data_IF_443169430085
#
_entry.id   IF_443169430085
#
_cell.length_a   1.000
_cell.length_b   1.000
_cell.length_c   1.000
_cell.angle_alpha   90.00
_cell.angle_beta   90.00
_cell.angle_gamma   90.00
#
_symmetry.space_group_name_H-M   'P 1'
#
loop_
_entity.id
_entity.type
_entity.pdbx_description
1 polymer ?
#
# COMPACT_ATOMS: atom_id res chain seq x y z
N UNK A 1 -11.61 -21.91 -2.56
CA UNK A 1 -11.42 -20.53 -1.25
C UNK A 1 -9.38 -20.39 -1.10
N UNK A 2 -9.30 -19.16 -1.06
CA UNK A 2 -8.12 -18.94 -0.73
C UNK A 2 -7.81 -18.96 0.68
N UNK A 3 -6.55 -19.30 1.24
CA UNK A 3 -6.06 -18.83 2.29
C UNK A 3 -5.26 -18.05 2.25
N UNK A 4 -5.73 -17.31 3.64
CA UNK A 4 -4.40 -16.02 3.73
C UNK A 4 -3.88 -15.92 5.14
N UNK A 5 -2.44 -15.90 5.37
CA UNK A 5 -2.07 -16.06 6.67
C UNK A 5 -0.82 -17.47 6.20
N UNK A 6 -0.66 -18.28 7.36
CA UNK A 6 0.29 -19.07 7.34
C UNK A 6 -0.28 -20.01 6.76
N UNK A 7 0.92 -21.54 6.26
CA UNK A 7 0.04 -22.83 5.84
C UNK A 7 0.53 -23.61 6.50
N UNK A 8 -0.48 -24.26 7.39
CA UNK A 8 -0.06 -25.56 8.63
C UNK A 8 1.09 -26.25 7.79
N UNK A 9 1.67 -26.72 9.01
CA UNK A 9 3.28 -27.34 8.65
C UNK A 9 3.90 -27.01 7.88
N UNK A 10 3.76 -25.58 7.38
CA UNK A 10 5.00 -24.82 6.74
C UNK A 10 5.67 -23.27 7.74
N UNK A 11 7.05 -23.62 8.48
CA UNK A 11 7.52 -22.09 8.90
C UNK A 11 8.33 -21.33 8.30
N UNK A 12 8.41 -19.94 8.52
CA UNK A 12 9.10 -18.92 7.96
C UNK A 12 10.71 -20.00 7.92
N UNK A 13 11.35 -19.75 7.06
CA UNK A 13 12.70 -20.22 6.74
C UNK A 13 12.67 -21.68 5.44
N UNK A 14 11.87 -21.90 5.58
CA UNK A 14 11.58 -23.39 4.87
C UNK A 14 11.94 -23.20 3.27
N UNK A 15 12.59 -24.07 2.39
CA UNK A 15 12.83 -23.99 1.30
C UNK A 15 12.58 -24.92 0.70
N UNK A 16 11.87 -24.68 -0.76
CA UNK A 16 11.15 -25.34 -1.82
C UNK A 16 12.81 -25.58 -2.69
N UNK A 17 12.61 -26.84 -3.37
CA UNK A 17 13.70 -26.82 -4.70
C UNK A 17 13.48 -25.94 -5.45
N UNK A 18 11.56 -26.18 -5.85
CA UNK A 18 11.13 -25.92 -7.13
C UNK A 18 9.50 -25.39 -7.34
N UNK A 19 8.98 -24.64 -8.17
CA UNK A 19 7.70 -24.23 -8.15
C UNK A 19 6.59 -24.94 -8.21
N UNK A 20 6.97 -26.09 -8.15
CA UNK A 20 5.92 -27.39 -7.95
C UNK A 20 5.85 -28.17 -7.06
N UNK A 21 6.91 -28.12 -6.07
CA UNK A 21 6.93 -28.27 -4.65
C UNK A 21 6.21 -26.99 -4.12
N UNK A 22 6.61 -25.88 -4.40
CA UNK A 22 6.41 -24.73 -3.42
C UNK A 22 4.69 -24.36 -3.95
N UNK A 23 4.31 -25.15 -4.65
CA UNK A 23 2.67 -25.38 -5.18
C UNK A 23 1.95 -25.98 -4.34
N UNK A 24 2.54 -27.59 -4.05
CA UNK A 24 2.17 -28.31 -3.31
C UNK A 24 1.78 -28.21 -1.95
N UNK A 25 3.16 -27.10 -1.36
CA UNK A 25 2.80 -27.11 -0.48
C UNK A 25 1.92 -26.24 0.69
N UNK A 26 1.27 -25.25 -0.63
CA UNK A 26 0.14 -24.41 -0.47
C UNK A 26 0.86 -23.12 -0.02
N UNK A 27 1.66 -23.05 -0.22
CA UNK A 27 2.70 -21.31 0.12
C UNK A 27 2.08 -20.63 -0.91
N UNK A 28 2.88 -21.24 -2.49
CA UNK A 28 2.15 -20.44 -3.31
C UNK A 28 1.70 -21.38 -4.79
N UNK A 29 0.47 -21.12 -4.67
CA UNK A 29 -0.12 -22.64 -5.85
C UNK A 29 0.24 -22.15 -7.36
N UNK A 30 0.45 -21.44 -7.67
CA UNK A 30 0.94 -21.07 -9.17
C UNK A 30 2.40 -21.62 -9.50
N UNK A 31 2.61 -22.18 -10.47
CA UNK A 31 3.88 -22.39 -10.86
C UNK A 31 4.68 -21.71 -12.00
N UNK A 32 4.03 -20.96 -11.88
CA UNK A 32 5.00 -19.49 -13.03
C UNK A 32 4.47 -17.99 -12.47
N UNK A 33 3.53 -17.51 -12.47
CA UNK A 33 2.87 -16.24 -12.06
C UNK A 33 3.31 -15.82 -10.72
N UNK A 34 4.22 -14.89 -10.53
CA UNK A 34 4.82 -14.06 -9.50
C UNK A 34 3.69 -13.85 -8.51
N UNK A 35 2.45 -13.74 -8.53
CA UNK A 35 1.37 -13.20 -7.90
C UNK A 35 0.32 -14.19 -7.46
N UNK A 36 0.13 -14.95 -6.47
CA UNK A 36 -1.25 -15.58 -6.56
C UNK A 36 -2.24 -14.58 -5.72
N UNK A 37 -3.35 -14.45 -6.78
CA UNK A 37 -4.64 -13.78 -6.37
C UNK A 37 -5.89 -13.52 -7.42
N UNK A 38 -6.89 -13.09 -6.76
CA UNK A 38 -8.26 -12.78 -7.74
C UNK A 38 -8.27 -11.27 -6.88
N UNK A 39 -9.00 -10.48 -8.22
CA UNK A 39 -9.02 -9.14 -7.95
C UNK A 39 -10.60 -8.79 -6.61
N UNK A 40 -11.63 -10.14 -6.62
CA UNK A 40 -12.71 -10.05 -5.74
C UNK A 40 -11.62 -10.70 -4.37
N UNK A 41 -10.84 -11.09 -4.10
CA UNK A 41 -10.63 -11.97 -2.73
C UNK A 41 -9.66 -11.53 -2.06
N UNK A 42 -8.66 -10.91 -2.60
CA UNK A 42 -7.21 -10.54 -2.96
C UNK A 42 -6.20 -11.22 -2.93
N UNK A 43 -4.71 -10.89 -2.76
CA UNK A 43 -3.81 -11.88 -3.60
C UNK A 43 -3.27 -12.08 -1.92
N UNK A 44 -3.52 -14.13 -2.09
CA UNK A 44 -3.06 -14.28 -0.67
C UNK A 44 -0.99 -15.03 -0.75
N UNK A 45 -0.41 -14.85 -2.26
CA UNK A 45 0.95 -15.18 -1.93
C UNK A 45 1.69 -14.58 -3.03
N UNK A 46 2.90 -13.73 -3.08
CA UNK A 46 3.69 -13.62 -3.97
C UNK A 46 4.96 -14.10 -4.42
N UNK A 47 5.83 -14.53 -5.20
CA UNK A 47 7.10 -14.76 -5.22
C UNK A 47 8.01 -13.58 -5.96
N UNK A 48 9.42 -13.59 -4.98
CA UNK A 48 10.17 -12.32 -5.57
C UNK A 48 10.95 -13.35 -6.43
N UNK A 49 11.14 -13.14 -7.68
CA UNK A 49 12.00 -13.99 -8.49
C UNK A 49 13.16 -13.51 -9.38
N UNK A 50 13.09 -12.04 -9.03
CA UNK A 50 14.04 -11.11 -9.89
C UNK A 50 13.37 -11.02 -11.34
N UNK A 51 12.44 -10.73 -11.27
CA UNK A 51 11.09 -11.09 -12.66
C UNK A 51 11.39 -9.47 -13.33
N UNK A 52 11.14 -8.42 -12.32
CA UNK A 52 11.15 -6.91 -12.73
C UNK A 52 12.15 -6.18 -12.40
N UNK A 53 13.31 -5.50 -13.09
CA UNK A 53 14.08 -4.59 -12.82
C UNK A 53 13.63 -3.31 -12.05
N UNK A 54 12.70 -3.13 -11.93
CA UNK A 54 12.43 -2.15 -10.81
C UNK A 54 11.93 -3.31 -9.46
N UNK A 55 12.28 -4.03 -9.13
CA UNK A 55 11.95 -4.58 -7.91
C UNK A 55 13.34 -4.36 -6.99
N UNK A 56 12.61 -3.74 -5.10
CA UNK A 56 13.47 -3.26 -4.46
C UNK A 56 13.07 -4.23 -3.13
N UNK A 57 14.11 -5.02 -2.98
CA UNK A 57 14.03 -5.25 -1.66
C UNK A 57 15.01 -5.15 -0.41
N UNK A 58 14.50 -4.61 0.71
CA UNK A 58 15.04 -4.26 1.81
C UNK A 58 14.89 -5.01 2.94
N UNK A 59 14.28 -6.57 2.62
CA UNK A 59 14.18 -7.53 3.69
C UNK A 59 12.93 -7.00 4.56
N UNK A 60 12.93 -6.65 5.10
CA UNK A 60 11.14 -6.26 6.21
C UNK A 60 10.22 -4.93 5.25
N UNK A 61 11.28 -4.92 4.45
CA UNK A 61 10.93 -3.33 3.41
C UNK A 61 10.97 -4.08 2.21
N UNK A 62 10.07 -4.20 1.29
CA UNK A 62 9.97 -4.68 -0.40
C UNK A 62 9.00 -3.68 -0.83
N UNK A 63 9.72 -3.28 -2.27
CA UNK A 63 8.49 -2.45 -3.01
C UNK A 63 8.47 -3.63 -4.01
N UNK A 64 7.06 -3.55 -4.69
CA UNK A 64 7.14 -5.23 -5.30
C UNK A 64 6.50 -4.50 -6.40
N UNK A 65 6.73 -5.07 -7.92
CA UNK A 65 6.80 -4.45 -9.06
C UNK A 65 5.18 -5.90 -9.35
N UNK A 66 3.83 -5.34 -9.90
CA UNK A 66 2.70 -5.74 -10.52
C UNK A 66 3.12 -6.52 -11.84
N UNK A 67 2.39 -6.98 -12.17
CA UNK A 67 2.25 -7.81 -13.18
C UNK A 67 1.61 -7.48 -14.44
N UNK A 68 2.34 -7.51 -15.24
CA UNK A 68 1.89 -7.36 -16.98
C UNK A 68 2.58 -6.41 -17.66
N UNK A 69 2.27 -6.16 -19.10
CA UNK A 69 3.04 -5.35 -20.08
C UNK A 69 4.28 -5.84 -20.80
N UNK A 70 4.43 -7.03 -20.51
CA UNK A 70 5.91 -7.72 -20.39
C UNK A 70 6.18 -8.66 -21.64
N UNK A 71 7.02 -8.95 -22.61
CA UNK A 71 7.03 -9.69 -23.49
C UNK A 71 7.40 -11.03 -23.31
N UNK A 72 6.71 -12.28 -23.69
CA UNK A 72 6.87 -13.20 -22.94
C UNK A 72 8.33 -13.79 -23.73
N UNK A 73 8.92 -14.03 -24.16
CA UNK A 73 10.23 -14.12 -25.29
C UNK A 73 11.44 -14.02 -24.25
N UNK A 74 11.43 -12.65 -24.16
CA UNK A 74 11.94 -11.24 -23.64
C UNK A 74 12.14 -10.88 -21.98
N UNK A 75 10.88 -11.32 -21.69
CA UNK A 75 10.85 -10.64 -20.35
C UNK A 75 10.92 -9.07 -20.32
N UNK A 76 10.90 -8.55 -21.71
CA UNK A 76 11.16 -7.24 -21.48
C UNK A 76 9.65 -6.62 -21.35
N UNK A 77 9.68 -5.14 -20.31
CA UNK A 77 8.32 -4.28 -20.05
C UNK A 77 8.40 -3.59 -22.00
N UNK A 78 7.05 -3.98 -22.22
CA UNK A 78 6.31 -2.92 -23.61
C UNK A 78 5.32 -2.60 -23.72
N UNK A 79 4.58 -2.68 -23.01
CA UNK A 79 3.43 -1.62 -22.29
C UNK A 79 3.20 -1.48 -20.80
N UNK A 80 2.10 -0.58 -20.85
CA UNK A 80 2.18 0.01 -19.51
C UNK A 80 1.01 -0.88 -18.83
N UNK A 81 1.25 -1.28 -17.66
CA UNK A 81 0.45 -2.23 -16.52
C UNK A 81 -0.70 -1.74 -16.28
N UNK A 82 -1.60 -2.57 -16.03
CA UNK A 82 -3.46 -2.22 -15.41
C UNK A 82 -3.21 -2.30 -13.87
N UNK A 83 -4.50 -1.54 -13.52
CA UNK A 83 -4.92 -1.99 -11.68
C UNK A 83 -6.16 -2.87 -12.08
N UNK A 84 -5.98 -4.11 -12.87
CA UNK A 84 -6.35 -5.36 -12.54
C UNK A 84 -5.88 -6.99 -12.38
N UNK A 85 -7.04 -7.61 -12.31
CA UNK A 85 -6.90 -8.98 -12.18
C UNK A 85 -6.10 -9.30 -10.86
N UNK A 86 -4.53 -9.77 -11.03
CA UNK A 86 -3.69 -9.40 -9.47
C UNK A 86 -3.01 -8.42 -9.06
N UNK A 87 -3.13 -7.31 -9.54
CA UNK A 87 -2.48 -5.96 -8.97
C UNK A 87 -4.04 -5.04 -8.69
N UNK A 88 -4.65 -5.59 -8.75
CA UNK A 88 -6.28 -5.30 -7.97
C UNK A 88 -6.40 -6.18 -7.00
N UNK A 89 -5.71 -6.99 -7.40
CA UNK A 89 -6.03 -7.70 -6.09
C UNK A 89 -5.26 -7.72 -4.43
N UNK A 90 -4.49 -7.04 -4.94
CA UNK A 90 -3.00 -6.59 -4.04
C UNK A 90 -3.44 -5.68 -3.88
N UNK A 91 -4.07 -4.41 -4.45
CA UNK A 91 -4.91 -3.27 -4.08
C UNK A 91 -5.45 -3.03 -2.88
N UNK A 92 -6.66 -4.26 -3.34
CA UNK A 92 -7.69 -5.07 -1.81
C UNK A 92 -7.07 -5.65 -0.85
N UNK A 93 -5.27 -5.84 -1.19
CA UNK A 93 -5.08 -6.37 0.27
C UNK A 93 -4.85 -5.32 0.73
N UNK A 94 -4.06 -4.05 0.50
CA UNK A 94 -4.01 -2.79 0.76
C UNK A 94 -5.20 -2.31 1.90
N UNK A 95 -6.05 -2.43 1.23
CA UNK A 95 -7.27 -2.00 1.91
C UNK A 95 -7.88 -2.48 2.98
N UNK A 96 -7.92 -3.79 2.68
CA UNK A 96 -8.76 -4.92 3.67
C UNK A 96 -7.30 -5.17 4.62
N UNK A 97 -6.67 -4.83 4.71
CA UNK A 97 -5.17 -5.23 5.76
C UNK A 97 -4.99 -6.80 5.45
N UNK A 98 -5.08 -7.29 4.63
CA UNK A 98 -4.95 -8.92 4.22
C UNK A 98 -3.63 -9.00 3.95
N UNK A 99 -3.49 -10.21 5.10
CA UNK A 99 -1.97 -10.26 4.69
C UNK A 99 -1.43 -11.45 3.39
N UNK A 100 -0.03 -11.28 2.97
CA UNK A 100 0.28 -12.12 1.97
C UNK A 100 1.76 -12.25 2.23
N UNK A 101 1.92 -13.71 2.14
CA UNK A 101 2.47 -14.75 1.57
C UNK A 101 4.28 -14.63 0.90
N UNK A 102 5.30 -14.15 1.72
CA UNK A 102 5.93 -13.60 0.74
C UNK A 102 7.38 -14.89 0.92
N UNK A 103 7.67 -15.40 -0.69
CA UNK A 103 9.05 -16.45 -0.98
C UNK A 103 9.72 -15.48 -2.14
N UNK A 104 11.06 -15.98 -1.38
CA UNK A 104 12.02 -15.34 -2.04
C UNK A 104 13.15 -16.55 -2.92
N UNK A 105 12.61 -16.45 -4.23
CA UNK A 105 13.80 -17.41 -5.47
C UNK A 105 15.57 -16.92 -4.81
N UNK A 106 15.85 -17.96 -5.30
CA UNK A 106 17.68 -17.54 -5.12
C UNK A 106 17.92 -17.17 -6.62
N UNK A 107 17.05 -16.98 -7.89
CA UNK A 107 17.09 -15.88 -8.87
C UNK A 107 17.11 -14.67 -8.53
N UNK A 108 15.96 -14.14 -7.27
CA UNK A 108 16.13 -12.92 -7.22
C UNK A 108 17.31 -12.31 -6.35
N UNK A 109 17.79 -10.99 -7.47
CA UNK A 109 19.16 -10.72 -7.27
C UNK A 109 19.20 -9.90 -5.69
N UNK A 110 19.05 -10.14 -4.83
CA UNK A 110 18.85 -10.01 -3.42
C UNK A 110 19.78 -10.70 -2.15
N UNK A 111 20.32 -9.71 -1.15
CA UNK A 111 20.91 -10.44 0.02
C UNK A 111 20.22 -11.25 0.56
N UNK A 112 18.83 -10.69 0.81
CA UNK A 112 17.69 -11.56 1.60
C UNK A 112 17.33 -12.83 0.50
N UNK A 113 17.87 -13.35 -0.28
CA UNK A 113 17.43 -14.69 -1.09
C UNK A 113 18.28 -15.63 -0.55
N UNK A 114 17.46 -16.52 -0.99
CA UNK A 114 18.23 -18.17 -0.75
C UNK A 114 19.65 -18.15 -1.84
N UNK A 115 20.24 -19.21 -1.53
CA UNK A 115 21.51 -19.58 -2.09
C UNK A 115 21.05 -20.93 -3.26
N UNK A 116 19.91 -20.75 -3.29
CA UNK A 116 19.16 -22.20 -3.97
C UNK A 116 17.58 -22.61 -3.52
N UNK A 117 16.83 -22.57 -4.49
CA UNK A 117 15.37 -23.01 -4.52
C UNK A 117 14.65 -21.71 -3.75
N UNK A 118 13.58 -21.57 -3.67
CA UNK A 118 12.46 -21.29 -2.75
C UNK A 118 11.97 -20.89 -1.73
N UNK A 119 12.53 -19.62 -0.40
CA UNK A 119 12.52 -19.89 0.77
C UNK A 119 11.44 -19.00 1.07
N UNK A 120 10.50 -19.08 2.15
CA UNK A 120 9.62 -19.17 2.23
C UNK A 120 9.99 -17.82 3.22
N UNK A 121 9.58 -16.55 3.28
CA UNK A 121 10.00 -15.10 4.24
C UNK A 121 8.71 -14.46 4.88
N UNK A 122 7.75 -15.35 5.19
CA UNK A 122 7.02 -15.19 6.25
C UNK A 122 5.51 -14.13 5.35
N UNK A 123 4.50 -13.49 6.48
CA UNK A 123 3.70 -12.75 6.46
C UNK A 123 4.11 -11.44 6.08
N UNK A 124 3.07 -10.53 5.57
CA UNK A 124 3.75 -8.99 4.56
C UNK A 124 2.29 -8.55 4.76
N UNK A 125 2.19 -7.20 4.77
CA UNK A 125 1.00 -6.83 4.67
C UNK A 125 1.29 -5.60 3.36
N UNK A 126 0.71 -5.42 2.34
CA UNK A 126 0.58 -4.71 1.07
C UNK A 126 0.25 -2.92 2.44
N UNK A 127 0.52 -1.79 2.37
CA UNK A 127 0.81 -1.01 3.01
C UNK A 127 0.99 0.69 2.28
N UNK A 128 1.27 0.31 1.30
CA UNK A 128 0.92 1.50 -0.27
C UNK A 128 0.74 0.29 -1.37
N UNK A 129 0.50 1.32 -2.77
CA UNK A 129 0.89 1.07 -3.78
C UNK A 129 0.31 2.20 -4.89
N UNK A 130 1.10 2.52 -6.08
CA UNK A 130 0.98 3.54 -6.75
C UNK A 130 1.50 3.10 -8.16
N UNK A 131 1.31 4.00 -9.69
CA UNK A 131 1.65 3.78 -10.42
C UNK A 131 2.59 5.00 -10.55
N UNK A 132 3.77 4.20 -11.27
CA UNK A 132 5.21 5.14 -11.76
C UNK A 132 5.74 4.51 -13.07
N UNK A 133 6.89 5.47 -13.77
CA UNK A 133 7.33 5.30 -14.96
C UNK A 133 8.64 3.86 -14.08
N UNK A 134 8.48 2.90 -14.85
CA UNK A 134 9.31 1.69 -14.41
C UNK A 134 11.02 2.37 -15.28
N UNK A 135 12.03 1.43 -15.22
CA UNK A 135 12.88 1.40 -15.62
C UNK A 135 13.32 1.72 -17.28
N UNK A 136 12.35 0.65 -17.93
CA UNK A 136 12.14 0.66 -18.84
C UNK A 136 11.26 2.17 -19.68
N UNK A 137 10.61 2.36 -19.09
CA UNK A 137 9.91 3.95 -19.16
C UNK A 137 8.50 4.00 -19.39
N UNK A 138 7.88 2.37 -19.55
CA UNK A 138 6.30 2.30 -19.27
C UNK A 138 6.11 1.99 -17.91
N UNK A 139 5.06 2.90 -17.66
CA UNK A 139 4.36 2.69 -16.64
C UNK A 139 3.95 1.40 -15.58
N UNK A 140 4.28 1.07 -14.37
CA UNK A 140 3.61 -0.24 -13.59
C UNK A 140 3.09 0.26 -12.11
N UNK A 141 2.60 -0.78 -11.67
CA UNK A 141 2.46 -0.45 -10.18
C UNK A 141 3.38 -0.81 -9.62
N UNK A 142 3.42 -0.30 -8.53
CA UNK A 142 4.44 -0.59 -7.31
C UNK A 142 3.29 -0.96 -6.32
N UNK A 143 3.72 -1.83 -5.58
CA UNK A 143 3.54 -2.26 -4.09
C UNK A 143 4.54 -2.25 -3.05
N UNK A 144 4.21 -1.14 -2.07
CA UNK A 144 5.29 -1.51 -0.92
C UNK A 144 4.89 -2.25 0.36
N UNK A 145 5.46 -3.76 0.20
CA UNK A 145 5.02 -4.39 1.35
C UNK A 145 6.25 -4.45 2.64
N UNK A 146 5.59 -4.20 4.08
CA UNK A 146 6.24 -4.72 5.08
C UNK A 146 5.46 -5.92 5.91
N UNK A 147 7.19 -6.38 6.69
CA UNK A 147 6.67 -7.67 7.13
C UNK A 147 5.82 -7.69 8.49
N UNK A 148 5.11 -8.51 8.49
CA UNK A 148 4.13 -8.75 9.39
C UNK A 148 4.98 -8.59 11.33
N UNK A 149 6.07 -9.16 11.24
CA UNK A 149 6.30 -10.20 12.69
C UNK A 149 7.05 -8.75 13.57
N UNK A 150 7.07 -7.54 12.86
CA UNK A 150 7.30 -6.46 13.68
C UNK A 150 6.20 -5.81 14.62
N UNK A 151 4.93 -6.73 14.70
CA UNK A 151 3.81 -6.34 15.15
C UNK A 151 3.66 -7.69 16.80
N UNK A 152 5.01 -7.48 17.51
CA UNK A 152 5.34 -8.78 18.33
C UNK A 152 3.25 -8.50 18.96
N UNK A 153 3.29 -10.64 18.52
CA UNK A 153 2.48 -11.36 18.69
C UNK A 153 2.53 -11.41 20.50
N UNK A 154 1.33 -10.95 21.06
CA UNK A 154 0.92 -10.94 22.39
C UNK A 154 -0.44 -11.09 22.23
N UNK A 155 -0.95 -12.26 21.90
CA UNK A 155 -2.76 -12.23 21.86
C UNK A 155 -2.86 -12.38 23.39
N UNK A 156 -3.27 -11.19 23.82
CA UNK A 156 -4.24 -11.01 25.26
C UNK A 156 -4.91 -11.54 25.21
N UNK A 157 -5.91 -12.91 25.34
CA UNK A 157 -6.95 -13.36 25.77
C UNK A 157 -7.63 -12.48 26.85
N UNK A 158 -8.50 -11.57 26.27
CA UNK A 158 -9.42 -10.95 26.75
C UNK A 158 -10.65 -12.04 26.81
N UNK A 159 -11.15 -12.00 28.44
CA UNK A 159 -12.37 -12.85 28.58
C UNK A 159 -13.36 -12.05 28.50
N UNK A 160 -14.32 -12.19 27.31
CA UNK A 160 -15.65 -11.72 27.20
C UNK A 160 -16.64 -11.97 28.76
N UNK A 161 -17.45 -11.08 28.86
CA UNK A 161 -18.32 -11.19 30.03
C UNK A 161 -19.62 -11.43 29.53
N UNK A 162 -19.90 -11.75 28.56
CA UNK A 162 -21.44 -11.80 27.88
C UNK A 162 -21.25 -13.30 26.88
N UNK A 163 -21.71 -14.73 27.29
CA UNK A 163 -21.38 -15.86 27.18
C UNK A 163 -22.08 -16.39 25.78
N UNK A 164 -22.84 -15.41 24.93
CA UNK A 164 -23.28 -15.54 23.90
C UNK A 164 -22.37 -14.82 22.49
N UNK A 165 -21.32 -13.89 22.76
CA UNK A 165 -20.30 -13.24 21.56
C UNK A 165 -19.16 -14.20 21.90
N UNK A 166 -18.93 -14.72 20.52
CA UNK A 166 -17.68 -15.40 20.57
C UNK A 166 -16.44 -14.05 21.00
N UNK A 167 -15.16 -13.98 21.49
CA UNK A 167 -14.46 -13.42 21.34
C UNK A 167 -13.59 -13.00 19.84
N UNK A 168 -13.86 -11.66 19.50
CA UNK A 168 -13.35 -11.23 18.48
C UNK A 168 -11.58 -11.06 18.52
N UNK A 169 -10.90 -12.28 18.12
CA UNK A 169 -9.15 -12.58 18.22
C UNK A 169 -8.92 -10.60 17.41
N UNK A 170 -8.30 -9.89 18.65
CA UNK A 170 -7.64 -8.69 18.52
C UNK A 170 -6.06 -8.85 18.67
N UNK A 171 -5.95 -8.40 17.44
CA UNK A 171 -4.39 -7.68 16.84
C UNK A 171 -3.97 -6.80 17.70
N UNK A 172 -2.88 -6.31 18.39
CA UNK A 172 -2.80 -5.21 18.50
C UNK A 172 -1.48 -4.68 17.76
N UNK A 173 -1.44 -3.53 16.84
CA UNK A 173 -0.68 -3.41 15.96
C UNK A 173 0.49 -2.24 16.63
N UNK A 174 1.46 -2.69 16.43
CA UNK A 174 2.11 -1.39 16.82
C UNK A 174 2.92 -0.50 15.20
N UNK A 175 2.31 -0.15 14.93
CA UNK A 175 2.91 1.52 14.12
C UNK A 175 3.69 2.14 14.59
N UNK A 176 4.85 1.73 13.79
CA UNK A 176 5.78 2.58 14.03
C UNK A 176 5.68 3.71 12.84
N UNK A 177 4.33 4.51 12.87
CA UNK A 177 4.54 5.71 12.60
C UNK A 177 5.17 6.76 12.74
N UNK A 178 5.82 7.02 11.13
CA UNK A 178 6.78 8.54 11.16
C UNK A 178 5.38 9.41 11.92
N UNK A 179 5.93 10.41 12.84
CA UNK A 179 5.18 11.11 13.63
C UNK A 179 4.35 12.47 12.38
N UNK A 180 3.64 11.66 12.30
CA UNK A 180 2.29 12.75 11.38
C UNK A 180 1.83 13.97 11.92
N UNK A 181 1.94 13.82 13.36
CA UNK A 181 1.71 15.39 14.08
C UNK A 181 2.41 16.06 14.57
N UNK A 182 3.15 16.91 13.36
CA UNK A 182 4.25 17.72 13.48
C UNK A 182 3.71 19.02 13.93
N UNK A 183 4.25 19.93 14.45
CA UNK A 183 4.04 21.36 14.51
C UNK A 183 3.24 22.25 13.20
N UNK A 184 3.75 21.63 12.07
CA UNK A 184 3.57 21.92 11.11
C UNK A 184 2.39 21.70 10.57
N UNK A 185 1.69 21.05 11.10
CA UNK A 185 0.36 19.40 10.66
C UNK A 185 -1.00 20.38 11.24
N UNK A 186 -0.53 20.26 12.54
CA UNK A 186 -1.33 21.35 13.57
C UNK A 186 -1.78 22.51 13.04
N UNK A 187 -0.49 22.76 12.81
CA UNK A 187 -0.63 24.66 12.36
C UNK A 187 -1.77 24.51 11.03
N UNK A 188 -1.73 23.83 9.99
CA UNK A 188 -2.19 23.30 8.78
C UNK A 188 -3.81 23.56 9.41
N UNK A 189 -4.42 22.65 10.14
CA UNK A 189 -4.98 21.74 10.37
C UNK A 189 -5.82 23.68 11.32
N UNK A 190 -5.26 23.95 12.25
CA UNK A 190 -5.84 25.45 12.83
C UNK A 190 -6.02 26.72 11.39
N UNK A 191 -5.18 26.99 10.95
CA UNK A 191 -5.46 27.95 9.55
C UNK A 191 -6.71 27.43 8.73
N UNK A 192 -7.12 26.55 8.52
CA UNK A 192 -8.41 26.23 8.24
C UNK A 192 -9.47 25.72 9.28
N UNK A 193 -9.10 26.28 10.74
CA UNK A 193 -10.21 25.79 11.59
C UNK A 193 -11.05 24.59 12.01
N UNK A 194 -10.08 23.60 11.00
CA UNK A 194 -10.24 22.35 11.16
C UNK A 194 -11.64 21.96 10.39
N UNK A 195 -12.18 22.70 9.40
CA UNK A 195 -12.88 22.49 7.78
C UNK A 195 -11.57 21.56 7.18
N UNK A 196 -13.00 20.65 6.63
CA UNK A 196 -12.24 19.98 5.36
C UNK A 196 -12.29 21.06 4.24
N UNK A 197 -10.62 20.83 3.27
CA UNK A 197 -10.96 21.50 2.60
C UNK A 197 -11.19 21.57 1.47
N UNK A 198 -12.06 20.36 1.16
CA UNK A 198 -12.94 19.44 0.24
C UNK A 198 -14.07 19.64 0.33
N UNK A 199 -15.09 19.37 1.34
CA UNK A 199 -16.38 19.58 1.81
C UNK A 199 -16.57 20.45 2.62
N UNK A 200 -15.98 21.13 3.36
CA UNK A 200 -16.13 22.14 3.97
C UNK A 200 -16.32 21.82 5.82
N UNK A 201 -16.86 20.34 5.94
CA UNK A 201 -17.09 19.99 7.01
C UNK A 201 -16.09 20.43 8.01
N UNK A 202 -16.92 20.24 9.04
CA UNK A 202 -16.41 20.59 10.17
C UNK A 202 -16.47 19.36 11.19
N UNK A 203 -15.92 18.71 12.01
CA UNK A 203 -16.22 17.44 13.20
C UNK A 203 -16.10 18.31 14.43
N UNK A 204 -17.03 18.07 15.03
CA UNK A 204 -17.07 19.09 16.73
C UNK A 204 -17.07 17.30 17.66
N UNK A 205 -15.97 17.35 17.93
CA UNK A 205 -16.27 16.12 19.46
C UNK A 205 -16.07 16.55 20.87
N UNK A 206 -16.35 15.71 21.59
CA UNK A 206 -16.13 16.27 23.27
C UNK A 206 -14.95 16.90 23.77
N UNK A 207 -14.10 16.74 22.39
CA UNK A 207 -12.53 17.41 23.54
C UNK A 207 -12.15 18.33 22.19
N UNK A 208 -12.84 18.90 21.49
CA UNK A 208 -12.70 20.06 20.10
C UNK A 208 -13.16 19.25 18.76
N UNK A 209 -12.95 20.44 17.95
CA UNK A 209 -13.02 19.93 16.25
C UNK A 209 -12.01 19.23 16.11
N UNK A 210 -12.11 18.43 15.03
CA UNK A 210 -10.93 17.60 14.70
C UNK A 210 -10.91 17.72 12.85
N UNK A 211 -10.68 17.34 12.32
CA UNK A 211 -9.61 17.46 11.31
C UNK A 211 -8.32 16.15 10.82
N UNK A 212 -8.09 15.77 9.97
CA UNK A 212 -6.54 15.21 9.56
C UNK A 212 -6.12 15.89 8.65
N UNK A 213 -4.44 16.11 8.79
CA UNK A 213 -3.37 16.68 8.29
C UNK A 213 -3.01 15.57 7.15
N UNK A 214 -3.61 15.83 5.53
CA UNK A 214 -3.08 15.02 4.34
C UNK A 214 -1.71 15.33 3.90
N UNK A 215 -0.67 14.33 3.51
CA UNK A 215 0.21 14.99 3.01
C UNK A 215 0.33 14.42 1.28
N UNK A 216 -0.01 15.74 0.24
CA UNK A 216 -0.09 15.41 -0.79
C UNK A 216 1.08 14.33 -1.21
N UNK A 217 1.77 14.69 -1.28
CA UNK A 217 3.25 13.66 -1.68
C UNK A 217 3.47 12.94 0.02
N UNK A 218 2.90 11.49 -0.07
CA UNK A 218 3.58 10.59 0.83
C UNK A 218 4.89 11.04 1.65
N UNK A 219 5.43 11.11 2.50
CA UNK A 219 6.26 11.30 3.84
C UNK A 219 7.37 9.69 3.33
N UNK A 220 8.54 9.64 3.87
CA UNK A 220 9.03 8.59 3.86
C UNK A 220 9.53 7.51 2.34
N UNK A 221 10.25 7.09 2.72
CA UNK A 221 10.62 5.69 1.39
C UNK A 221 8.97 5.45 0.99
N UNK A 222 9.04 5.07 0.07
CA UNK A 222 10.03 5.52 -1.21
C UNK A 222 9.49 6.71 -1.67
N UNK A 223 8.43 7.52 -1.47
CA UNK A 223 7.99 8.98 -2.09
C UNK A 223 8.99 10.10 -1.92
N UNK A 224 9.42 10.01 -0.46
CA UNK A 224 10.33 11.01 0.00
C UNK A 224 9.96 12.37 -0.19
N UNK A 225 8.34 12.73 0.61
CA UNK A 225 7.93 13.91 0.45
C UNK A 225 8.23 14.34 1.50
N UNK A 226 8.09 16.30 1.38
CA UNK A 226 9.09 16.92 2.77
C UNK A 226 7.67 17.04 3.59
N UNK A 227 8.10 16.89 4.65
CA UNK A 227 7.28 17.64 5.85
C UNK A 227 7.50 19.32 6.23
N UNK A 228 6.15 20.07 5.09
CA UNK A 228 6.10 21.54 4.99
C UNK A 228 4.82 21.44 4.99
N UNK A 229 3.88 22.77 4.89
CA UNK A 229 2.82 23.01 4.82
C UNK A 229 2.16 23.04 3.35
N UNK A 230 3.23 23.45 2.69
CA UNK A 230 2.99 23.43 0.94
C UNK A 230 2.57 22.44 0.86
N UNK A 231 2.85 21.03 1.54
CA UNK A 231 2.38 19.59 0.98
C UNK A 231 1.60 18.94 1.78
N UNK A 232 0.99 19.95 2.85
CA UNK A 232 -0.49 19.29 3.64
C UNK A 232 -1.28 19.77 3.01
N UNK A 233 -2.71 19.25 3.21
CA UNK A 233 -4.18 19.79 3.02
C UNK A 233 -4.61 19.14 4.56
N UNK A 234 -5.88 19.96 4.83
CA UNK A 234 -6.57 20.13 6.25
C UNK A 234 -7.66 19.40 5.53
N UNK A 235 -8.41 18.20 5.58
CA UNK A 235 -9.32 17.15 5.73
C UNK A 235 -9.86 16.34 6.05
N UNK A 236 -11.32 15.83 6.00
CA UNK A 236 -12.04 15.24 6.97
C UNK A 236 -11.79 13.73 6.82
N UNK A 237 -12.00 12.86 7.77
CA UNK A 237 -11.52 11.41 7.62
C UNK A 237 -12.12 10.65 6.15
N UNK A 238 -12.75 11.10 5.46
CA UNK A 238 -13.56 10.31 4.47
C UNK A 238 -12.93 11.02 3.00
N UNK A 239 -12.44 12.57 2.76
CA UNK A 239 -11.78 12.67 1.95
C UNK A 239 -10.20 12.35 2.32
N UNK A 240 -9.71 12.23 3.06
CA UNK A 240 -8.21 11.60 3.47
C UNK A 240 -8.11 10.47 2.95
N UNK A 241 -9.01 9.70 3.21
CA UNK A 241 -9.23 8.15 2.54
C UNK A 241 -9.41 8.11 0.94
N UNK A 242 -10.14 8.81 0.91
CA UNK A 242 -10.42 9.25 -0.69
C UNK A 242 -9.25 9.72 -1.44
N UNK A 243 -8.52 10.56 -1.11
CA UNK A 243 -7.25 11.47 -1.78
C UNK A 243 -6.23 10.24 -1.61
N UNK A 244 -6.22 9.41 -0.51
CA UNK A 244 -4.81 8.88 -0.49
C UNK A 244 -5.07 7.47 -1.17
N UNK A 245 -6.20 7.27 -1.23
CA UNK A 245 -6.69 5.85 -2.89
C UNK A 245 -7.02 6.29 -3.63
N UNK A 246 -6.87 7.71 -4.23
CA UNK A 246 -6.54 8.40 -5.53
C UNK A 246 -7.86 8.18 -6.27
N UNK A 247 -9.28 8.43 -5.04
CA UNK A 247 -10.04 8.36 -5.69
C UNK A 247 -11.27 9.97 -6.14
N UNK A 248 -10.27 10.69 -6.11
CA UNK A 248 -9.81 12.35 -6.60
C UNK A 248 -8.25 12.47 -6.09
N UNK A 249 -8.53 13.57 -7.08
CA UNK A 249 -7.31 14.96 -7.36
C UNK A 249 -7.43 16.17 -7.84
N UNK A 250 -6.24 17.31 -7.48
CA UNK A 250 -6.57 18.46 -8.08
C UNK A 250 -5.88 18.15 -8.88
N UNK A 251 -6.24 19.72 -9.55
CA UNK A 251 -6.03 20.56 -10.89
C UNK A 251 -5.11 21.40 -10.37
N UNK A 252 -3.95 21.93 -11.46
CA UNK A 252 -3.21 23.35 -11.19
C UNK A 252 -4.33 24.44 -10.57
N UNK A 253 -4.98 24.61 -11.52
CA UNK A 253 -6.18 25.73 -11.44
C UNK A 253 -6.97 25.52 -9.69
N UNK A 254 -6.81 24.67 -8.82
CA UNK A 254 -7.28 24.07 -7.94
C UNK A 254 -8.91 23.25 -7.84
N UNK A 255 -8.95 23.06 -9.21
CA UNK A 255 -10.24 22.59 -9.36
C UNK A 255 -10.13 20.93 -9.06
N UNK A 256 -11.05 20.36 -8.53
CA UNK A 256 -11.23 19.40 -7.87
C UNK A 256 -11.31 18.24 -9.13
N UNK A 257 -10.79 16.55 -9.43
CA UNK A 257 -11.02 15.90 -10.34
C UNK A 257 -10.98 14.83 -9.87
N UNK A 258 -12.63 13.89 -10.31
CA UNK A 258 -13.07 13.10 -9.70
C UNK A 258 -14.38 13.00 -8.94
N UNK A 259 -14.47 14.58 -8.39
CA UNK A 259 -15.26 14.50 -7.47
C UNK A 259 -15.55 16.47 -7.80
N UNK A 260 -17.08 16.64 -7.64
CA UNK A 260 -16.99 18.05 -8.11
C UNK A 260 -16.87 18.89 -7.01
N UNK A 261 -16.13 20.39 -7.53
CA UNK A 261 -16.43 21.31 -6.61
C UNK A 261 -14.43 22.05 -6.66
N UNK A 262 -13.83 22.96 -5.90
CA UNK A 262 -12.99 23.20 -6.20
C UNK A 262 -12.42 23.17 -4.75
N UNK A 263 -10.96 23.06 -4.55
CA UNK A 263 -10.23 22.71 -3.11
C UNK A 263 -10.08 24.44 -2.78
N UNK A 264 -10.81 24.35 -1.74
CA UNK A 264 -10.67 25.65 -0.50
C UNK A 264 -9.37 25.72 -0.09
N UNK A 265 -9.28 27.15 -0.21
CA UNK A 265 -7.76 27.85 -0.11
C UNK A 265 -7.39 29.14 0.43
N UNK A 266 -6.57 29.38 1.24
CA UNK A 266 -6.24 30.63 2.19
C UNK A 266 -5.37 31.25 1.51
N UNK A 267 -5.09 32.52 1.55
CA UNK A 267 -3.66 33.67 1.31
C UNK A 267 -2.91 33.07 1.68
N UNK A 268 -2.95 32.32 2.73
CA UNK A 268 -1.56 32.19 3.32
C UNK A 268 -0.88 30.96 3.32
N UNK A 269 -1.95 29.91 2.62
CA UNK A 269 -1.50 28.94 2.58
C UNK A 269 -1.35 28.31 1.30
N UNK A 270 -0.35 28.00 0.71
CA UNK A 270 0.06 28.29 -0.53
C UNK A 270 0.58 26.87 -0.95
N UNK A 271 -0.82 26.08 -1.17
CA UNK A 271 -0.11 24.33 -2.01
C UNK A 271 0.83 24.53 -2.94
N UNK A 272 1.92 23.38 -2.81
CA UNK A 272 2.83 23.33 -3.76
C UNK A 272 2.14 22.67 -4.96
N UNK A 273 2.13 23.32 -6.12
CA UNK A 273 1.39 22.51 -7.17
C UNK A 273 2.22 21.69 -7.28
N UNK A 274 3.99 21.20 -7.50
CA UNK A 274 4.45 20.45 -7.46
C UNK A 274 4.09 18.60 -7.27
N UNK A 275 4.04 18.96 -5.99
CA UNK A 275 3.14 17.67 -5.19
C UNK A 275 1.77 17.69 -5.33
N UNK A 276 1.17 18.52 -5.58
CA UNK A 276 -0.47 18.20 -6.83
C UNK A 276 -0.38 17.70 -7.76
N UNK A 277 0.77 17.64 -8.71
CA UNK A 277 1.23 17.12 -9.99
C UNK A 277 1.51 15.09 -9.75
N UNK A 278 2.55 15.44 -8.77
CA UNK A 278 3.05 14.44 -8.35
C UNK A 278 1.96 13.09 -7.59
N UNK A 279 0.82 13.46 -7.12
CA UNK A 279 0.09 12.72 -6.30
C UNK A 279 -1.11 12.37 -7.84
N UNK A 280 -1.42 13.13 -8.83
CA UNK A 280 -2.29 13.01 -10.04
C UNK A 280 -1.80 12.15 -10.93
N UNK A 281 0.46 11.84 -11.07
CA UNK A 281 1.07 11.00 -11.55
C UNK A 281 1.19 9.99 -10.92
N UNK A 282 0.70 9.59 -9.63
CA UNK A 282 1.08 8.45 -9.01
C UNK A 282 0.12 7.65 -8.14
N UNK A 283 -1.03 8.33 -7.79
CA UNK A 283 -2.06 8.17 -7.35
C UNK A 283 -3.73 7.84 -7.98
N UNK A 284 -3.54 8.92 -8.41
CA UNK A 284 -5.01 9.23 -9.15
C UNK A 284 -5.50 8.59 -10.32
N UNK A 285 -4.77 7.87 -10.86
CA UNK A 285 -4.51 7.44 -12.25
C UNK A 285 -4.83 5.89 -12.58
N UNK A 286 -6.02 5.05 -12.24
CA UNK A 286 -7.06 4.14 -13.18
C UNK A 286 -8.39 3.99 -12.85
N UNK A 287 -9.24 4.75 -13.60
CA UNK A 287 -10.49 4.00 -13.58
C UNK A 287 -11.03 4.47 -15.18
N UNK A 288 -10.60 5.04 -15.47
CA UNK A 288 -11.02 5.19 -17.27
C UNK A 288 -9.93 5.20 -18.13
N UNK A 289 -9.46 3.40 -18.86
CA UNK A 289 -9.21 3.08 -19.95
C UNK A 289 -9.61 1.85 -20.48
#
# INVERSE_FOLDING_TARGET
MRVFGHIQDVSVGDIFENRIELAKSGIHPPTQAGISGGAKEGADSIVLSGGYEDDEDFGDEIIYTGAGGRDENTGKQIADQKLERTNLALAKNSLEGLPVRVTRSAKHPSHYSPTKGYQYAGLYRVVDYWYESGLSGFKVWRYRLVAHDRFGERVDEIRTEHPDYLPTLRTQVTVQRLVRDTNIAQKVKALYDYRCQVCGLTIDTGVGRYAEAAHIKPLGQPHCGPDVEENILCLCPNHHVMFDHGAFSVADDLSLIGIDGQLTTIKTHKIGIAFITYHREHYFKSMLS
#
